data_IF_973837605959
#
_entry.id   IF_973837605959
#
_cell.length_a   1.000
_cell.length_b   1.000
_cell.length_c   1.000
_cell.angle_alpha   90.00
_cell.angle_beta   90.00
_cell.angle_gamma   90.00
#
_symmetry.space_group_name_H-M   'P 1'
#
loop_
_entity.id
_entity.type
_entity.pdbx_description
1 polymer ?
#
# COMPACT_ATOMS: atom_id res chain seq x y z
N UNK A 1 -90.00 -87.37 68.09
CA UNK A 1 -89.10 -88.08 67.51
C UNK A 1 -87.75 -88.61 67.58
N UNK A 2 -87.74 -89.68 66.95
CA UNK A 2 -86.47 -90.62 67.68
C UNK A 2 -85.50 -89.97 66.92
N UNK A 3 -84.33 -89.21 68.02
CA UNK A 3 -82.97 -88.93 67.07
C UNK A 3 -81.69 -90.28 67.02
N UNK A 4 -81.49 -90.63 65.23
CA UNK A 4 -80.84 -91.38 64.52
C UNK A 4 -79.50 -91.05 65.04
N UNK A 5 -79.03 -92.10 65.40
CA UNK A 5 -77.03 -92.14 65.67
C UNK A 5 -76.45 -92.14 64.45
N UNK A 6 -75.46 -91.24 63.94
CA UNK A 6 -74.55 -91.18 62.76
C UNK A 6 -73.52 -91.88 63.69
N UNK A 7 -72.61 -92.31 62.41
CA UNK A 7 -71.16 -92.77 62.94
C UNK A 7 -70.39 -91.64 62.78
N UNK A 8 -69.11 -91.57 63.59
CA UNK A 8 -67.77 -90.64 63.29
C UNK A 8 -67.41 -90.40 61.39
N UNK A 9 -67.42 -91.60 60.62
CA UNK A 9 -67.02 -91.86 59.25
C UNK A 9 -67.71 -90.59 58.59
N UNK A 10 -69.10 -90.41 59.14
CA UNK A 10 -70.25 -89.84 58.52
C UNK A 10 -70.42 -88.47 59.19
N UNK A 11 -69.29 -87.77 59.89
CA UNK A 11 -69.19 -86.29 60.22
C UNK A 11 -68.67 -85.55 59.47
N UNK A 12 -68.63 -84.47 58.90
CA UNK A 12 -67.96 -83.62 58.20
C UNK A 12 -66.44 -83.30 59.17
N UNK A 13 -65.23 -83.07 58.69
CA UNK A 13 -64.29 -82.79 59.11
C UNK A 13 -64.06 -81.19 59.38
N UNK A 14 -63.73 -80.86 60.89
CA UNK A 14 -63.32 -79.36 61.01
C UNK A 14 -62.68 -78.63 60.34
N UNK A 15 -63.55 -77.46 59.88
CA UNK A 15 -62.57 -76.14 59.06
C UNK A 15 -61.98 -75.21 59.43
N UNK A 16 -61.70 -75.37 61.08
CA UNK A 16 -61.83 -74.46 62.17
C UNK A 16 -61.13 -75.18 63.50
N UNK A 17 -60.10 -75.03 64.26
CA UNK A 17 -59.90 -75.11 65.35
C UNK A 17 -60.68 -74.22 67.04
N UNK A 18 -61.29 -72.85 66.51
CA UNK A 18 -62.14 -72.38 67.38
C UNK A 18 -63.05 -72.77 68.03
N UNK A 19 -63.27 -72.53 69.15
CA UNK A 19 -63.96 -73.66 69.93
C UNK A 19 -63.94 -75.06 70.51
N UNK A 20 -62.46 -75.78 69.60
CA UNK A 20 -62.57 -76.77 69.65
C UNK A 20 -61.20 -76.82 71.06
N UNK A 21 -61.07 -77.82 72.02
CA UNK A 21 -60.58 -77.55 73.46
C UNK A 21 -59.85 -79.45 73.48
N UNK A 22 -58.28 -79.27 74.01
CA UNK A 22 -57.87 -80.26 74.53
C UNK A 22 -58.03 -80.29 76.35
N UNK A 23 -57.68 -81.17 76.56
CA UNK A 23 -56.99 -81.37 78.23
C UNK A 23 -55.63 -81.20 78.48
N UNK A 24 -55.10 -80.57 78.99
CA UNK A 24 -53.69 -80.51 79.61
C UNK A 24 -53.87 -80.11 81.23
N UNK A 25 -52.73 -79.90 81.47
CA UNK A 25 -52.10 -80.21 83.04
C UNK A 25 -51.68 -78.97 83.15
N UNK A 26 -51.76 -78.37 84.35
CA UNK A 26 -50.95 -77.24 85.22
C UNK A 26 -51.12 -77.57 86.68
N UNK A 27 -49.95 -76.83 87.27
CA UNK A 27 -49.84 -76.85 88.63
C UNK A 27 -50.99 -75.62 89.08
N UNK A 28 -51.22 -75.93 90.01
CA UNK A 28 -52.56 -74.11 90.77
C UNK A 28 -52.05 -74.79 92.22
N UNK A 29 -51.77 -74.35 93.21
CA UNK A 29 -51.20 -74.41 94.64
C UNK A 29 -50.44 -75.56 95.00
N UNK A 30 -49.27 -76.12 93.84
CA UNK A 30 -48.81 -77.26 94.17
C UNK A 30 -49.43 -78.54 93.81
N UNK A 31 -50.80 -78.49 93.14
CA UNK A 31 -50.89 -80.20 93.11
C UNK A 31 -51.41 -79.89 91.45
N UNK A 32 -51.04 -80.93 90.47
CA UNK A 32 -51.18 -81.27 89.18
C UNK A 32 -52.61 -81.13 88.60
N UNK A 33 -53.78 -80.11 88.31
CA UNK A 33 -54.90 -80.19 88.29
C UNK A 33 -55.07 -80.18 86.39
N UNK A 34 -56.09 -80.99 85.69
CA UNK A 34 -56.48 -80.82 84.59
C UNK A 34 -57.09 -79.48 84.11
N UNK A 35 -56.70 -79.11 82.98
CA UNK A 35 -57.42 -77.80 82.53
C UNK A 35 -57.45 -78.00 81.11
N UNK A 36 -58.68 -76.56 80.83
CA UNK A 36 -59.16 -76.98 79.47
C UNK A 36 -58.14 -75.88 78.74
N UNK A 37 -57.94 -76.23 77.34
CA UNK A 37 -56.46 -75.82 76.61
C UNK A 37 -57.34 -75.76 75.34
N UNK A 38 -57.78 -74.23 75.14
CA UNK A 38 -58.41 -74.22 73.61
C UNK A 38 -56.94 -74.01 72.49
N UNK A 39 -57.59 -75.00 71.33
CA UNK A 39 -56.86 -75.21 70.13
C UNK A 39 -56.62 -73.88 69.12
N UNK A 40 -57.40 -72.77 69.43
CA UNK A 40 -57.82 -71.45 68.76
C UNK A 40 -56.22 -70.80 68.79
N UNK A 41 -55.55 -71.01 69.44
CA UNK A 41 -54.40 -70.21 69.70
C UNK A 41 -53.32 -70.61 68.99
N UNK A 42 -53.30 -72.14 68.10
CA UNK A 42 -52.31 -72.78 67.48
C UNK A 42 -52.95 -72.23 66.00
N UNK A 43 -54.54 -72.36 65.76
CA UNK A 43 -55.17 -71.38 64.78
C UNK A 43 -54.24 -70.40 64.01
N UNK A 44 -54.30 -69.29 65.10
CA UNK A 44 -54.30 -67.80 65.52
C UNK A 44 -52.52 -67.67 65.11
N UNK A 45 -51.66 -68.58 65.60
CA UNK A 45 -50.42 -68.56 65.70
C UNK A 45 -50.04 -68.61 64.06
N UNK A 46 -50.85 -69.82 63.11
CA UNK A 46 -50.34 -70.36 62.01
C UNK A 46 -50.83 -69.53 60.69
N UNK A 47 -52.13 -68.66 61.46
CA UNK A 47 -52.56 -67.73 60.58
C UNK A 47 -51.80 -66.21 59.99
N UNK A 48 -51.42 -65.77 61.44
CA UNK A 48 -50.31 -65.08 61.66
C UNK A 48 -49.21 -65.31 61.17
N UNK A 49 -48.40 -66.65 61.37
CA UNK A 49 -47.15 -66.80 60.51
C UNK A 49 -47.06 -67.08 58.68
N UNK A 50 -48.75 -66.94 58.20
CA UNK A 50 -48.57 -67.04 56.77
C UNK A 50 -48.97 -65.83 56.41
N UNK A 51 -49.32 -64.73 57.34
CA UNK A 51 -49.58 -63.65 57.26
C UNK A 51 -48.06 -62.73 56.90
N UNK A 52 -47.13 -62.93 57.69
CA UNK A 52 -45.94 -62.73 57.66
C UNK A 52 -45.10 -62.98 56.86
N UNK A 53 -45.37 -64.45 56.42
CA UNK A 53 -44.55 -64.90 54.96
C UNK A 53 -45.26 -64.25 53.82
N UNK A 54 -46.47 -63.58 53.67
CA UNK A 54 -46.96 -63.02 52.44
C UNK A 54 -46.21 -61.41 52.56
N UNK A 55 -46.36 -60.65 53.78
CA UNK A 55 -45.67 -59.18 54.06
C UNK A 55 -43.96 -59.56 53.48
N UNK A 56 -43.13 -60.37 54.28
CA UNK A 56 -42.20 -60.37 53.99
C UNK A 56 -42.00 -61.08 52.06
N UNK A 57 -42.76 -61.67 51.47
CA UNK A 57 -42.20 -62.31 50.31
C UNK A 57 -42.89 -60.51 49.32
N UNK A 58 -43.72 -59.74 49.65
CA UNK A 58 -44.13 -58.85 49.29
C UNK A 58 -43.13 -57.84 49.31
N UNK A 59 -42.88 -57.35 50.68
CA UNK A 59 -40.94 -56.66 50.67
C UNK A 59 -40.32 -56.91 49.85
N UNK A 60 -40.06 -58.13 49.37
CA UNK A 60 -38.97 -59.17 48.59
C UNK A 60 -39.49 -58.39 47.44
N UNK A 61 -40.26 -58.49 46.80
CA UNK A 61 -40.77 -58.28 45.26
C UNK A 61 -40.50 -56.86 45.05
N UNK A 62 -41.12 -56.02 46.36
CA UNK A 62 -41.04 -54.44 46.34
C UNK A 62 -39.52 -53.92 46.47
N UNK A 63 -38.62 -54.24 47.25
CA UNK A 63 -37.31 -54.37 47.43
C UNK A 63 -36.54 -54.55 45.63
N UNK A 64 -36.74 -56.02 45.21
CA UNK A 64 -36.31 -55.96 44.19
C UNK A 64 -36.63 -55.29 42.57
N UNK A 65 -38.11 -54.37 43.00
CA UNK A 65 -38.43 -53.62 41.85
C UNK A 65 -37.61 -52.40 42.25
N UNK A 66 -37.16 -51.74 43.07
CA UNK A 66 -36.57 -50.55 43.25
C UNK A 66 -35.30 -50.51 43.33
N UNK A 67 -34.65 -52.17 43.53
CA UNK A 67 -33.21 -51.88 43.03
C UNK A 67 -33.10 -52.16 41.36
N UNK A 68 -33.92 -52.69 40.52
CA UNK A 68 -33.87 -52.93 39.12
C UNK A 68 -34.62 -51.78 38.96
N UNK A 69 -35.61 -50.98 38.98
CA UNK A 69 -35.42 -49.24 38.79
C UNK A 69 -34.31 -48.66 38.71
N UNK A 70 -33.50 -48.63 40.07
CA UNK A 70 -32.25 -48.06 40.21
C UNK A 70 -31.82 -48.38 39.47
N UNK A 71 -31.09 -49.32 39.05
CA UNK A 71 -30.08 -50.01 38.30
C UNK A 71 -30.80 -49.31 36.64
N UNK A 72 -32.13 -49.36 36.10
CA UNK A 72 -32.67 -48.88 34.74
C UNK A 72 -32.12 -47.20 34.96
N UNK A 73 -32.26 -46.28 35.87
CA UNK A 73 -32.24 -44.85 36.26
C UNK A 73 -30.45 -44.79 35.98
N UNK A 74 -29.43 -45.91 36.52
CA UNK A 74 -28.27 -45.13 36.51
C UNK A 74 -27.86 -45.30 34.93
N UNK A 75 -28.63 -46.57 34.12
CA UNK A 75 -27.99 -47.00 32.80
C UNK A 75 -28.20 -45.55 31.96
N UNK A 76 -29.42 -45.34 32.25
CA UNK A 76 -29.77 -44.41 31.70
C UNK A 76 -29.44 -42.88 31.55
N UNK A 77 -28.88 -42.67 33.61
CA UNK A 77 -27.73 -41.43 33.55
C UNK A 77 -26.60 -41.64 32.67
N UNK A 78 -25.71 -42.96 33.05
CA UNK A 78 -24.51 -43.09 32.18
C UNK A 78 -24.70 -42.61 30.62
N UNK A 79 -25.54 -43.27 30.15
CA UNK A 79 -26.13 -43.07 28.78
C UNK A 79 -26.29 -41.53 27.86
N UNK A 80 -26.64 -40.71 29.04
CA UNK A 80 -26.82 -39.31 28.89
C UNK A 80 -25.60 -38.65 29.17
N UNK A 81 -24.72 -39.44 29.87
CA UNK A 81 -23.32 -38.12 30.00
C UNK A 81 -22.25 -38.69 28.90
N UNK A 82 -22.63 -39.97 28.68
CA UNK A 82 -21.85 -40.01 27.31
C UNK A 82 -22.07 -39.55 26.46
N UNK A 83 -23.65 -39.26 25.83
CA UNK A 83 -23.84 -38.48 25.03
C UNK A 83 -23.02 -37.34 25.24
N UNK A 84 -23.65 -36.69 26.38
CA UNK A 84 -23.04 -35.17 26.56
C UNK A 84 -21.43 -34.51 26.48
N UNK A 85 -20.61 -35.88 26.79
CA UNK A 85 -19.41 -36.12 26.37
C UNK A 85 -18.93 -36.10 24.82
N UNK A 86 -19.54 -36.75 24.40
CA UNK A 86 -19.21 -37.05 23.02
C UNK A 86 -19.65 -35.45 22.27
N UNK A 87 -20.96 -35.27 22.64
CA UNK A 87 -21.37 -33.64 21.63
C UNK A 87 -20.23 -32.24 22.63
N UNK A 88 -19.71 -32.46 23.73
CA UNK A 88 -18.83 -31.66 24.20
C UNK A 88 -16.93 -32.05 23.61
N UNK A 89 -16.71 -33.27 22.88
CA UNK A 89 -15.88 -33.02 22.10
C UNK A 89 -16.18 -32.99 20.83
N UNK A 90 -17.00 -33.42 20.19
CA UNK A 90 -17.43 -32.60 18.62
C UNK A 90 -17.18 -31.25 18.67
N UNK A 91 -18.47 -30.20 19.52
CA UNK A 91 -18.15 -28.91 19.88
C UNK A 91 -16.30 -28.36 19.97
N UNK A 92 -15.30 -28.56 20.60
CA UNK A 92 -14.34 -28.54 20.78
C UNK A 92 -13.75 -28.81 19.89
N UNK A 93 -13.96 -29.80 18.67
CA UNK A 93 -13.29 -30.18 17.65
C UNK A 93 -13.29 -29.14 16.48
N UNK A 94 -14.52 -28.70 16.63
CA UNK A 94 -15.07 -28.07 15.37
C UNK A 94 -14.44 -25.93 15.72
N UNK A 95 -14.87 -26.09 17.12
CA UNK A 95 -13.77 -24.79 17.68
C UNK A 95 -12.46 -24.84 17.23
N UNK A 96 -11.84 -25.93 17.15
CA UNK A 96 -10.41 -25.89 17.43
C UNK A 96 -10.13 -25.81 15.73
N UNK A 97 -11.06 -26.28 14.51
CA UNK A 97 -11.12 -26.40 13.29
C UNK A 97 -11.26 -24.58 12.72
N UNK A 98 -12.35 -24.21 13.47
CA UNK A 98 -12.14 -22.32 12.90
C UNK A 98 -11.48 -21.33 13.75
N UNK A 99 -10.87 -22.06 14.95
CA UNK A 99 -9.43 -21.34 14.93
C UNK A 99 -8.42 -21.73 14.34
N UNK A 100 -8.02 -22.91 14.07
CA UNK A 100 -7.07 -22.76 12.38
C UNK A 100 -7.99 -21.93 11.31
N UNK A 101 -8.98 -22.66 10.68
CA UNK A 101 -9.24 -21.97 9.40
C UNK A 101 -8.83 -19.86 9.89
N UNK A 102 -9.48 -19.41 10.68
CA UNK A 102 -9.50 -17.87 11.33
C UNK A 102 -7.62 -17.50 11.10
N UNK A 103 -6.68 -18.12 11.59
CA UNK A 103 -5.82 -18.08 11.73
C UNK A 103 -4.74 -17.88 10.09
N UNK A 104 -5.45 -19.16 9.85
CA UNK A 104 -4.92 -19.26 8.11
C UNK A 104 -5.15 -17.99 7.49
N UNK A 105 -6.80 -17.40 7.52
CA UNK A 105 -7.43 -16.04 7.07
C UNK A 105 -6.62 -14.81 7.18
N UNK A 106 -6.30 -15.03 8.89
CA UNK A 106 -5.17 -13.78 9.27
C UNK A 106 -4.24 -13.36 8.61
N UNK A 107 -3.33 -14.90 8.58
CA UNK A 107 -2.25 -14.75 7.36
C UNK A 107 -2.11 -14.25 6.18
N UNK A 108 -2.88 -15.26 5.26
CA UNK A 108 -3.19 -14.20 4.25
C UNK A 108 -3.58 -12.93 3.81
N UNK A 109 -4.29 -12.69 4.89
CA UNK A 109 -4.08 -11.19 4.51
C UNK A 109 -3.63 -10.32 5.24
N UNK A 110 -2.78 -10.69 6.01
CA UNK A 110 -1.45 -9.85 6.49
C UNK A 110 -0.40 -9.81 5.13
N UNK A 111 -0.42 -11.25 4.76
CA UNK A 111 0.43 -11.19 2.90
C UNK A 111 -0.16 -10.21 2.50
N UNK A 112 -1.36 -10.10 1.90
CA UNK A 112 -1.68 -8.87 0.90
C UNK A 112 -1.56 -8.00 1.07
N UNK A 113 -1.54 -7.35 2.98
CA UNK A 113 -1.02 -5.98 3.41
C UNK A 113 0.21 -5.65 2.83
N UNK A 114 1.08 -6.84 3.43
CA UNK A 114 2.93 -6.79 2.87
C UNK A 114 2.61 -6.86 1.13
N UNK A 115 2.25 -7.04 0.71
CA UNK A 115 2.17 -7.11 -0.94
C UNK A 115 1.65 -5.92 -1.31
N UNK A 116 0.69 -5.25 -0.86
CA UNK A 116 0.27 -3.90 -1.03
C UNK A 116 0.85 -2.79 -0.87
N UNK A 117 1.77 -2.94 -0.09
CA UNK A 117 2.83 -2.13 0.89
C UNK A 117 3.90 -1.96 0.03
N UNK A 118 4.14 -3.09 -0.37
CA UNK A 118 5.44 -3.15 -1.49
C UNK A 118 5.43 -2.93 -2.48
N UNK A 119 3.91 -2.49 -3.06
CA UNK A 119 3.15 -2.19 -4.49
C UNK A 119 3.31 -0.73 -4.78
N UNK A 120 2.75 0.06 -3.40
CA UNK A 120 2.63 1.32 -2.92
C UNK A 120 4.51 2.10 -3.13
N UNK A 121 5.08 1.62 -2.19
CA UNK A 121 6.48 2.15 -1.84
C UNK A 121 7.18 1.87 -3.22
N UNK A 122 7.02 0.64 -4.21
CA UNK A 122 7.60 0.48 -5.55
C UNK A 122 7.34 1.91 -6.58
N UNK A 123 6.05 2.09 -6.93
CA UNK A 123 5.02 3.44 -7.64
C UNK A 123 5.63 4.82 -6.54
N UNK A 124 5.79 4.84 -5.73
CA UNK A 124 6.34 6.25 -5.04
C UNK A 124 7.90 6.37 -5.56
N UNK A 125 8.48 5.28 -5.72
CA UNK A 125 9.85 4.96 -6.49
C UNK A 125 9.79 5.30 -7.71
N UNK A 126 8.46 4.91 -8.67
CA UNK A 126 8.74 5.47 -9.89
C UNK A 126 8.03 7.04 -10.13
N UNK A 127 7.25 7.41 -9.44
CA UNK A 127 6.86 8.61 -9.43
C UNK A 127 8.50 9.77 -9.32
N UNK A 128 9.29 9.01 -8.10
CA UNK A 128 10.04 10.31 -8.09
C UNK A 128 11.56 10.36 -9.04
N UNK A 129 11.15 9.21 -9.52
CA UNK A 129 12.29 8.84 -11.05
C UNK A 129 11.79 9.80 -12.28
N UNK A 130 10.39 9.47 -12.29
CA UNK A 130 9.75 10.10 -13.70
C UNK A 130 9.86 11.55 -13.25
N UNK A 131 9.72 12.10 -11.96
CA UNK A 131 9.90 13.63 -11.68
C UNK A 131 11.02 14.10 -12.04
N UNK A 132 12.35 13.51 -11.29
CA UNK A 132 13.52 13.66 -11.83
C UNK A 132 13.77 13.35 -13.85
N UNK A 133 13.11 12.51 -14.18
CA UNK A 133 13.58 12.51 -15.93
C UNK A 133 12.38 13.56 -16.48
N UNK A 134 11.94 14.54 -15.87
CA UNK A 134 10.31 15.58 -16.27
C UNK A 134 11.54 16.68 -16.29
N UNK A 135 12.12 16.79 -14.82
CA UNK A 135 13.14 18.04 -14.54
C UNK A 135 14.46 18.08 -15.82
N UNK A 136 14.85 16.88 -15.52
CA UNK A 136 15.84 17.08 -17.13
C UNK A 136 15.45 17.38 -18.55
N UNK A 137 14.31 17.00 -18.57
CA UNK A 137 13.82 17.49 -19.81
C UNK A 137 13.60 18.28 -20.43
N UNK A 138 12.69 19.29 -19.23
CA UNK A 138 12.52 20.46 -18.97
C UNK A 138 13.78 21.64 -19.43
N UNK A 139 14.66 21.24 -18.17
CA UNK A 139 16.16 21.46 -18.19
C UNK A 139 16.86 21.41 -19.61
N UNK A 140 16.75 20.56 -20.56
CA UNK A 140 17.14 20.57 -21.90
C UNK A 140 16.86 20.97 -22.52
N UNK A 141 15.28 21.04 -22.82
CA UNK A 141 14.54 22.07 -23.17
C UNK A 141 14.67 23.62 -23.47
N UNK A 142 14.73 24.16 -21.77
CA UNK A 142 15.27 25.25 -21.55
C UNK A 142 16.96 26.02 -22.22
N UNK A 143 17.96 24.80 -22.58
CA UNK A 143 18.57 25.06 -22.95
C UNK A 143 19.22 25.16 -24.28
N UNK A 144 18.24 24.13 -25.08
CA UNK A 144 17.93 24.49 -26.49
C UNK A 144 17.68 25.45 -26.66
N UNK A 145 16.25 26.16 -26.45
CA UNK A 145 15.95 27.63 -26.44
C UNK A 145 16.69 28.60 -26.36
N UNK A 146 17.58 28.11 -25.31
CA UNK A 146 18.64 29.45 -25.01
C UNK A 146 19.35 29.26 -26.03
N UNK A 147 20.35 27.97 -26.84
CA UNK A 147 20.76 27.91 -27.71
C UNK A 147 20.34 28.37 -29.36
N UNK A 148 19.05 28.45 -29.12
CA UNK A 148 18.67 28.36 -30.47
C UNK A 148 18.51 30.08 -30.62
N UNK A 149 18.00 30.80 -29.50
CA UNK A 149 17.94 32.48 -29.61
C UNK A 149 19.25 32.85 -29.27
N UNK A 150 20.52 32.69 -28.63
CA UNK A 150 21.88 32.52 -29.39
C UNK A 150 22.59 32.22 -30.62
N UNK A 151 21.82 31.29 -31.10
CA UNK A 151 22.59 30.99 -32.67
C UNK A 151 21.76 32.07 -34.17
N UNK A 152 20.30 32.45 -33.47
CA UNK A 152 19.41 33.22 -34.39
C UNK A 152 20.31 34.90 -34.24
N UNK A 153 20.69 34.96 -32.97
CA UNK A 153 21.39 36.41 -32.89
C UNK A 153 22.98 36.48 -33.39
N UNK A 154 23.45 34.86 -33.40
CA UNK A 154 24.69 35.22 -34.46
C UNK A 154 24.67 35.32 -35.97
N UNK A 155 23.72 34.62 -36.56
CA UNK A 155 23.28 34.42 -37.61
C UNK A 155 22.96 36.26 -38.03
N UNK A 156 21.76 36.74 -37.12
CA UNK A 156 21.61 38.21 -37.70
C UNK A 156 22.62 39.01 -37.59
N UNK A 157 23.58 38.75 -36.57
CA UNK A 157 25.21 39.56 -36.77
C UNK A 157 26.15 38.92 -38.07
N UNK A 158 26.03 37.86 -38.02
CA UNK A 158 27.13 37.49 -39.66
C UNK A 158 26.15 38.36 -41.00
N UNK A 159 25.09 38.24 -40.58
CA UNK A 159 24.31 38.27 -42.38
C UNK A 159 24.25 39.78 -42.10
N UNK A 160 23.89 41.11 -41.02
CA UNK A 160 24.23 42.15 -41.24
C UNK A 160 26.08 42.68 -41.74
N UNK A 161 27.09 41.76 -40.83
CA UNK A 161 28.31 41.68 -41.48
C UNK A 161 28.64 42.18 -43.10
N UNK A 162 27.99 40.67 -43.43
CA UNK A 162 28.10 40.33 -45.06
C UNK A 162 27.19 41.39 -45.96
N UNK A 163 26.37 41.79 -45.51
CA UNK A 163 25.09 42.49 -46.27
C UNK A 163 26.37 43.93 -46.27
N UNK A 164 27.39 44.26 -45.41
CA UNK A 164 27.50 45.80 -45.47
C UNK A 164 28.88 45.01 -45.92
N UNK A 165 29.76 44.12 -45.77
CA UNK A 165 30.84 43.56 -47.02
C UNK A 165 30.82 43.67 -48.59
N UNK A 166 29.32 43.02 -48.75
CA UNK A 166 29.06 42.90 -50.36
C UNK A 166 28.64 44.58 -50.83
N UNK A 167 28.47 45.60 -49.74
CA UNK A 167 27.63 46.74 -49.92
C UNK A 167 29.25 47.39 -50.51
N UNK A 168 30.41 47.24 -49.54
CA UNK A 168 31.44 48.19 -49.38
C UNK A 168 32.25 47.25 -51.20
N UNK A 169 31.91 45.98 -51.56
CA UNK A 169 32.66 45.15 -52.07
C UNK A 169 32.14 45.94 -53.42
N UNK A 170 30.82 46.11 -53.63
CA UNK A 170 30.10 46.78 -54.85
C UNK A 170 30.74 48.52 -54.89
N UNK A 171 31.40 48.95 -54.20
CA UNK A 171 31.03 50.54 -54.36
C UNK A 171 33.08 50.59 -53.70
N UNK A 172 33.89 50.12 -54.44
CA UNK A 172 34.91 50.44 -54.46
C UNK A 172 35.70 51.76 -54.27
N UNK A 173 36.73 52.40 -53.90
CA UNK A 173 36.84 53.50 -54.24
C UNK A 173 37.52 53.65 -55.23
N UNK A 174 37.21 55.31 -55.22
CA UNK A 174 37.42 55.75 -56.21
C UNK A 174 37.67 56.82 -56.47
N UNK A 175 38.62 57.50 -57.45
CA UNK A 175 39.35 58.97 -57.71
C UNK A 175 37.77 59.51 -58.43
N UNK A 176 37.99 61.39 -57.41
CA UNK A 176 36.77 62.34 -58.09
C UNK A 176 37.59 63.10 -58.64
N UNK A 177 37.12 63.79 -59.49
CA UNK A 177 36.98 64.70 -60.66
C UNK A 177 37.84 65.30 -59.94
N UNK A 178 37.89 66.05 -58.71
CA UNK A 178 39.14 66.85 -57.68
C UNK A 178 40.37 66.30 -57.68
N UNK A 179 40.69 64.78 -57.83
CA UNK A 179 41.96 64.04 -58.03
C UNK A 179 42.31 63.43 -56.41
N UNK A 180 41.25 63.60 -55.49
CA UNK A 180 41.04 62.72 -54.42
C UNK A 180 40.19 61.40 -54.11
N UNK A 181 40.99 60.88 -53.25
CA UNK A 181 40.12 59.45 -53.04
C UNK A 181 38.57 59.83 -52.79
N UNK A 182 37.75 59.11 -53.17
CA UNK A 182 36.48 58.78 -52.21
C UNK A 182 36.26 57.95 -52.31
N UNK A 183 35.40 57.83 -50.54
CA UNK A 183 35.17 56.59 -49.79
C UNK A 183 33.42 56.29 -49.98
N UNK A 184 33.56 55.19 -50.15
CA UNK A 184 31.82 55.14 -49.94
C UNK A 184 31.16 55.54 -48.62
N UNK A 185 30.13 55.93 -48.19
CA UNK A 185 29.78 56.37 -46.92
C UNK A 185 28.28 55.20 -47.10
N UNK A 186 28.32 54.13 -46.26
CA UNK A 186 27.46 53.64 -45.78
C UNK A 186 26.05 54.10 -45.73
N UNK A 187 25.83 55.09 -44.42
CA UNK A 187 25.04 55.62 -43.96
C UNK A 187 24.53 56.62 -44.69
N UNK A 188 24.99 57.18 -45.60
CA UNK A 188 24.58 57.92 -46.68
C UNK A 188 24.36 57.41 -48.20
N UNK A 189 24.19 56.77 -48.07
CA UNK A 189 24.26 55.31 -49.84
C UNK A 189 25.23 56.56 -51.07
N UNK A 190 26.10 57.20 -50.85
CA UNK A 190 26.92 58.08 -51.49
C UNK A 190 28.48 57.88 -51.51
N UNK A 191 29.58 58.46 -52.54
CA UNK A 191 30.80 58.74 -52.26
C UNK A 191 31.03 59.66 -51.21
N UNK A 192 31.87 59.72 -50.64
CA UNK A 192 32.10 60.92 -49.88
C UNK A 192 33.82 61.33 -50.06
N UNK A 193 34.43 62.67 -50.19
CA UNK A 193 35.71 62.91 -50.42
C UNK A 193 36.28 62.73 -49.13
N UNK A 194 37.61 62.13 -49.27
CA UNK A 194 38.44 61.47 -48.14
C UNK A 194 38.95 62.53 -47.66
N UNK A 195 39.33 63.43 -48.61
CA UNK A 195 40.37 64.86 -48.95
C UNK A 195 41.44 64.45 -49.03
N UNK A 196 42.12 62.79 -49.30
CA UNK A 196 43.33 62.44 -49.25
C UNK A 196 43.41 62.36 -50.95
N UNK A 197 44.47 62.94 -51.77
CA UNK A 197 45.05 62.79 -52.90
C UNK A 197 45.30 61.20 -53.28
N UNK A 198 44.81 61.29 -54.32
CA UNK A 198 45.08 59.78 -55.53
C UNK A 198 46.08 59.54 -56.14
N UNK A 199 46.53 60.79 -56.78
CA UNK A 199 47.49 61.21 -57.24
C UNK A 199 48.93 61.04 -56.48
N UNK A 200 49.64 60.60 -56.69
CA UNK A 200 51.12 60.75 -55.68
C UNK A 200 51.76 61.38 -56.30
N UNK A 201 51.91 63.05 -55.58
CA UNK A 201 52.52 64.20 -56.34
C UNK A 201 53.91 63.75 -56.26
N UNK A 202 54.82 63.58 -57.08
CA UNK A 202 55.98 63.64 -57.42
C UNK A 202 56.34 65.30 -57.33
N UNK A 203 56.43 66.06 -56.62
CA UNK A 203 56.76 67.50 -56.23
C UNK A 203 57.87 67.43 -57.68
N UNK A 204 57.12 68.25 -58.65
CA UNK A 204 58.53 68.66 -59.63
C UNK A 204 58.41 70.03 -59.96
N UNK A 205 59.17 70.90 -58.75
CA UNK A 205 59.25 71.84 -59.17
C UNK A 205 60.29 72.19 -59.91
N UNK A 206 60.22 72.70 -61.01
CA UNK A 206 61.42 72.98 -62.30
C UNK A 206 61.78 74.71 -61.86
N UNK A 207 63.06 75.05 -61.56
CA UNK A 207 63.58 76.17 -61.17
C UNK A 207 64.32 76.41 -62.17
N UNK A 208 64.17 78.24 -63.07
CA UNK A 208 64.70 78.77 -64.40
C UNK A 208 65.29 79.76 -63.46
N UNK A 209 66.30 80.20 -63.98
CA UNK A 209 66.70 81.99 -63.77
C UNK A 209 66.29 82.62 -64.85
N UNK A 210 65.32 83.46 -64.49
CA UNK A 210 65.01 85.13 -65.43
C UNK A 210 66.18 85.39 -66.00
N UNK A 211 66.68 85.13 -67.45
CA UNK A 211 68.07 85.64 -67.73
C UNK A 211 68.28 87.39 -68.02
N UNK A 212 67.11 88.11 -67.57
CA UNK A 212 66.39 88.99 -67.64
C UNK A 212 66.99 90.20 -66.26
N UNK A 213 66.36 89.46 -65.55
CA UNK A 213 66.59 90.34 -63.85
C UNK A 213 67.50 89.14 -62.82
N UNK A 214 67.62 88.09 -63.25
CA UNK A 214 67.83 87.14 -62.60
C UNK A 214 67.74 86.50 -61.09
N UNK A 215 66.30 86.71 -61.60
CA UNK A 215 65.22 86.35 -60.37
C UNK A 215 65.24 84.62 -60.49
N UNK A 216 64.92 84.38 -59.42
CA UNK A 216 64.72 82.50 -59.04
C UNK A 216 62.98 82.46 -59.54
N UNK A 217 62.73 81.65 -60.39
CA UNK A 217 61.21 81.58 -60.63
C UNK A 217 61.63 80.32 -60.53
N UNK A 218 59.95 79.41 -59.92
CA UNK A 218 59.57 78.22 -59.84
C UNK A 218 58.36 78.15 -60.22
N UNK A 219 57.98 76.45 -61.20
CA UNK A 219 56.96 76.63 -62.10
C UNK A 219 56.62 75.13 -62.03
N UNK A 220 55.26 74.66 -62.17
CA UNK A 220 55.04 73.37 -61.57
C UNK A 220 54.52 73.08 -63.28
N UNK A 221 54.24 71.57 -63.38
CA UNK A 221 53.87 71.02 -64.62
C UNK A 221 52.66 70.70 -63.98
N UNK A 222 52.47 70.45 -62.56
CA UNK A 222 50.47 70.01 -62.42
C UNK A 222 50.11 71.39 -62.11
N UNK A 223 48.75 71.16 -61.33
CA UNK A 223 47.81 71.92 -60.30
C UNK A 223 48.15 71.49 -58.92
N UNK A 224 48.90 70.79 -58.68
CA UNK A 224 48.35 70.40 -57.24
C UNK A 224 49.92 70.89 -56.40
N UNK A 225 51.02 70.97 -57.34
CA UNK A 225 52.35 71.50 -56.38
C UNK A 225 52.26 72.85 -56.26
N UNK A 226 51.58 73.90 -56.80
CA UNK A 226 51.13 75.27 -56.52
C UNK A 226 50.69 75.52 -55.36
N UNK A 227 49.83 74.50 -54.66
CA UNK A 227 49.03 74.68 -53.02
C UNK A 227 49.79 73.80 -52.34
N UNK A 228 50.73 72.94 -52.62
CA UNK A 228 51.36 72.45 -51.80
C UNK A 228 53.36 72.88 -50.98
N UNK A 229 53.87 73.81 -52.27
CA UNK A 229 54.86 74.34 -52.08
C UNK A 229 54.93 75.55 -52.45
N UNK A 230 55.37 77.10 -52.07
CA UNK A 230 55.64 78.30 -52.76
C UNK A 230 56.95 78.78 -52.43
N UNK A 231 57.27 79.72 -53.57
CA UNK A 231 58.43 80.14 -53.09
C UNK A 231 58.22 81.77 -52.94
N UNK A 232 58.83 82.14 -51.97
CA UNK A 232 58.62 83.50 -51.73
C UNK A 232 59.99 84.34 -52.51
N UNK A 233 59.50 85.05 -53.55
CA UNK A 233 60.95 85.78 -54.22
C UNK A 233 61.33 87.07 -53.94
N UNK A 234 60.85 87.43 -52.44
CA UNK A 234 61.91 88.29 -51.93
C UNK A 234 62.91 88.07 -51.71
N UNK A 235 62.58 86.63 -50.70
CA UNK A 235 63.87 85.74 -50.12
C UNK A 235 64.65 84.43 -50.17
N UNK A 236 63.71 83.92 -51.67
CA UNK A 236 64.15 83.11 -52.10
C UNK A 236 64.02 81.90 -51.45
N UNK A 237 63.29 81.22 -50.46
CA UNK A 237 62.85 80.18 -49.42
C UNK A 237 61.60 79.84 -50.04
N UNK A 238 61.92 78.73 -49.89
CA UNK A 238 60.69 77.28 -50.20
C UNK A 238 60.21 77.37 -48.89
N UNK A 239 58.34 77.15 -49.15
CA UNK A 239 57.65 76.94 -48.17
C UNK A 239 56.82 75.76 -48.32
N UNK A 240 56.62 74.52 -47.47
CA UNK A 240 55.86 73.58 -47.73
C UNK A 240 54.49 73.79 -47.31
N UNK A 241 53.05 74.43 -47.72
CA UNK A 241 51.80 74.69 -47.15
C UNK A 241 51.22 73.34 -47.10
N UNK A 242 51.97 72.47 -45.82
CA UNK A 242 51.26 71.30 -45.07
C UNK A 242 49.88 71.60 -44.62
#
# INVERSE_FOLDING_TARGET
>A
MPKKKKKISELALADSLTGLYTIGCKIIDGIQTSVKVSLGTIQTAYENMLTEISNARAATKAANTAASNARAATKAATSKANTATANAITATNEAKAATTNATAAATKANTAATNADNARVGLETLKANTEKATQAANTAASLANDKAVYANTQGNFAKTQGDRAQELADHPWKVGDNGNWWKWDLDGDRYVDTGILAKGGVLYPTFTINPADMTLVMSYEDEVSPNLVKLNQETGELYLNV
#
